data_IF_813847654773
#
_entry.id   IF_813847654773
#
_cell.length_a   1.000
_cell.length_b   1.000
_cell.length_c   1.000
_cell.angle_alpha   90.00
_cell.angle_beta   90.00
_cell.angle_gamma   90.00
#
_symmetry.space_group_name_H-M   'P 1'
#
loop_
_entity.id
_entity.type
_entity.pdbx_description
1 polymer ?
2 non-polymer ?
3 water ?
#
# COMPACT_ATOMS: atom_id res chain seq x y z
N UNK A 1 21.38 2.61 -2.22
CA UNK A 1 22.68 2.02 -1.84
C UNK A 1 22.48 0.66 -1.18
N UNK A 2 22.07 0.68 0.08
CA UNK A 2 22.13 -0.52 0.92
C UNK A 2 20.79 -1.25 1.00
N UNK A 3 20.89 -2.47 1.51
CA UNK A 3 19.70 -3.30 1.69
C UNK A 3 19.02 -2.97 3.03
N UNK A 4 17.91 -2.23 2.99
CA UNK A 4 17.17 -1.89 4.23
C UNK A 4 16.22 -3.03 4.66
N UNK A 5 16.13 -4.08 3.83
CA UNK A 5 15.41 -5.28 4.22
C UNK A 5 13.91 -5.01 4.49
N UNK A 6 13.31 -4.06 3.77
CA UNK A 6 11.86 -3.80 3.82
C UNK A 6 11.18 -4.80 2.92
N UNK A 7 10.42 -5.72 3.50
CA UNK A 7 9.76 -6.79 2.77
C UNK A 7 8.26 -6.54 2.70
N UNK A 8 7.68 -6.72 1.52
CA UNK A 8 6.25 -6.65 1.35
C UNK A 8 5.67 -8.05 1.43
N UNK A 9 4.88 -8.27 2.48
CA UNK A 9 4.46 -9.61 2.82
C UNK A 9 3.11 -10.05 2.26
N UNK A 10 2.48 -9.19 1.45
CA UNK A 10 1.35 -9.58 0.61
C UNK A 10 0.12 -10.07 1.38
N UNK A 11 -0.10 -9.49 2.56
CA UNK A 11 -1.37 -9.63 3.25
C UNK A 11 -2.21 -8.47 2.73
N UNK A 12 -3.05 -8.78 1.74
CA UNK A 12 -3.81 -7.77 0.98
C UNK A 12 -5.26 -7.92 1.36
N UNK A 13 -5.83 -6.85 1.91
CA UNK A 13 -7.25 -6.81 2.37
C UNK A 13 -7.87 -5.45 2.03
N UNK A 14 -9.20 -5.41 2.03
CA UNK A 14 -9.96 -4.17 2.03
C UNK A 14 -10.30 -3.71 3.45
N UNK A 15 -10.06 -2.45 3.71
CA UNK A 15 -10.38 -1.83 4.97
C UNK A 15 -11.60 -0.92 4.76
N UNK A 16 -12.77 -1.37 5.21
CA UNK A 16 -13.99 -0.56 5.02
C UNK A 16 -14.00 0.79 5.80
N UNK A 17 -13.25 0.86 6.89
CA UNK A 17 -13.22 2.05 7.75
C UNK A 17 -12.55 3.17 6.99
N UNK A 18 -11.53 2.83 6.22
CA UNK A 18 -10.78 3.81 5.44
C UNK A 18 -11.11 3.83 3.94
N UNK A 19 -11.88 2.85 3.46
CA UNK A 19 -12.10 2.64 2.01
C UNK A 19 -10.77 2.60 1.29
N UNK A 20 -9.95 1.61 1.67
CA UNK A 20 -8.58 1.50 1.19
C UNK A 20 -8.19 0.04 1.05
N UNK A 21 -7.27 -0.26 0.14
CA UNK A 21 -6.54 -1.51 0.20
C UNK A 21 -5.47 -1.38 1.29
N UNK A 22 -5.49 -2.35 2.17
CA UNK A 22 -4.51 -2.48 3.25
C UNK A 22 -3.49 -3.55 2.79
N UNK A 23 -2.21 -3.17 2.78
CA UNK A 23 -1.14 -4.09 2.42
C UNK A 23 -0.04 -3.96 3.48
N UNK A 24 0.80 -4.96 3.57
CA UNK A 24 1.72 -5.07 4.68
C UNK A 24 3.19 -5.06 4.23
N UNK A 25 4.00 -4.35 4.99
CA UNK A 25 5.45 -4.40 4.86
C UNK A 25 5.97 -4.85 6.21
N UNK A 26 7.22 -5.29 6.24
CA UNK A 26 7.81 -5.71 7.47
C UNK A 26 9.28 -5.39 7.41
N UNK A 27 9.84 -4.96 8.54
CA UNK A 27 11.27 -4.76 8.57
C UNK A 27 11.79 -5.33 9.90
N UNK A 28 12.74 -6.26 9.80
CA UNK A 28 13.36 -6.85 10.99
C UNK A 28 12.28 -7.21 12.02
N UNK A 29 11.25 -7.91 11.55
CA UNK A 29 10.21 -8.40 12.44
C UNK A 29 9.05 -7.48 12.79
N UNK A 30 9.15 -6.22 12.41
CA UNK A 30 8.11 -5.26 12.73
C UNK A 30 7.26 -4.97 11.51
N UNK A 31 5.97 -5.16 11.67
CA UNK A 31 4.99 -4.93 10.62
C UNK A 31 4.72 -3.42 10.50
N UNK A 32 4.66 -3.00 9.24
CA UNK A 32 4.27 -1.66 8.86
C UNK A 32 3.02 -1.75 7.98
N UNK A 33 1.91 -1.27 8.53
CA UNK A 33 0.67 -1.25 7.79
C UNK A 33 0.66 -0.13 6.75
N UNK A 34 0.39 -0.51 5.51
CA UNK A 34 0.36 0.44 4.40
C UNK A 34 -1.03 0.45 3.77
N UNK A 35 -1.39 1.58 3.22
CA UNK A 35 -2.74 1.78 2.70
C UNK A 35 -2.69 2.57 1.40
N UNK A 36 -3.54 2.19 0.46
CA UNK A 36 -3.80 2.99 -0.74
C UNK A 36 -5.32 3.16 -0.86
N UNK A 37 -5.76 4.41 -0.78
CA UNK A 37 -7.17 4.68 -0.78
C UNK A 37 -7.86 4.39 -2.11
N UNK A 38 -9.16 4.16 -2.02
CA UNK A 38 -9.97 3.84 -3.21
C UNK A 38 -9.73 4.83 -4.33
N UNK A 39 -9.83 6.12 -4.03
CA UNK A 39 -9.70 7.13 -5.07
C UNK A 39 -8.30 7.12 -5.70
N UNK A 40 -7.26 6.90 -4.89
CA UNK A 40 -5.91 6.86 -5.42
C UNK A 40 -5.77 5.73 -6.44
N UNK A 41 -6.29 4.57 -6.07
CA UNK A 41 -6.25 3.42 -6.93
C UNK A 41 -7.10 3.58 -8.19
N UNK A 42 -8.26 4.21 -8.06
CA UNK A 42 -9.12 4.52 -9.23
C UNK A 42 -8.43 5.44 -10.23
N UNK A 43 -7.81 6.51 -9.72
CA UNK A 43 -7.04 7.42 -10.58
C UNK A 43 -5.87 6.70 -11.25
N UNK A 44 -5.13 5.91 -10.47
CA UNK A 44 -3.98 5.17 -11.01
C UNK A 44 -4.37 4.23 -12.13
N UNK A 45 -5.44 3.47 -11.91
CA UNK A 45 -5.95 2.50 -12.89
C UNK A 45 -6.80 3.09 -13.99
N UNK A 46 -7.26 4.35 -13.84
CA UNK A 46 -8.25 4.96 -14.76
C UNK A 46 -9.51 4.09 -14.84
N UNK A 47 -9.96 3.66 -13.65
CA UNK A 47 -11.11 2.77 -13.53
C UNK A 47 -11.79 2.98 -12.20
N UNK A 48 -13.10 3.06 -12.21
CA UNK A 48 -13.84 3.12 -10.97
C UNK A 48 -14.06 1.70 -10.38
N UNK A 49 -13.95 1.61 -9.06
CA UNK A 49 -14.00 0.36 -8.32
C UNK A 49 -15.38 0.14 -7.80
N UNK A 50 -15.96 -1.02 -8.08
CA UNK A 50 -17.31 -1.34 -7.58
C UNK A 50 -17.41 -2.73 -6.95
N UNK A 51 -16.28 -3.42 -6.81
CA UNK A 51 -16.28 -4.74 -6.21
C UNK A 51 -14.90 -4.95 -5.59
N UNK A 52 -14.88 -5.52 -4.39
CA UNK A 52 -13.61 -5.75 -3.71
C UNK A 52 -12.68 -6.70 -4.48
N UNK A 53 -13.24 -7.59 -5.30
CA UNK A 53 -12.39 -8.47 -6.13
C UNK A 53 -11.61 -7.64 -7.16
N UNK A 54 -12.32 -6.72 -7.77
CA UNK A 54 -11.76 -5.75 -8.71
C UNK A 54 -10.70 -4.88 -8.05
N UNK A 55 -10.99 -4.40 -6.83
CA UNK A 55 -10.04 -3.60 -6.05
C UNK A 55 -8.72 -4.34 -5.89
N UNK A 56 -8.80 -5.61 -5.48
CA UNK A 56 -7.59 -6.42 -5.26
C UNK A 56 -6.89 -6.66 -6.60
N UNK A 57 -7.66 -6.89 -7.66
CA UNK A 57 -7.08 -7.09 -8.99
C UNK A 57 -6.31 -5.85 -9.47
N UNK A 58 -6.84 -4.68 -9.19
CA UNK A 58 -6.16 -3.43 -9.56
C UNK A 58 -4.87 -3.23 -8.75
N UNK A 59 -4.91 -3.50 -7.45
CA UNK A 59 -3.69 -3.51 -6.65
C UNK A 59 -2.62 -4.43 -7.29
N UNK A 60 -3.05 -5.65 -7.61
CA UNK A 60 -2.11 -6.62 -8.21
C UNK A 60 -1.55 -6.12 -9.54
N UNK A 61 -2.39 -5.49 -10.35
CA UNK A 61 -1.95 -4.93 -11.64
C UNK A 61 -0.82 -3.91 -11.47
N UNK A 62 -0.88 -3.13 -10.39
CA UNK A 62 0.06 -2.07 -10.14
C UNK A 62 0.92 -2.37 -8.88
N UNK A 63 0.99 -3.63 -8.48
CA UNK A 63 1.60 -3.98 -7.19
C UNK A 63 3.00 -3.38 -7.04
N UNK A 64 3.85 -3.59 -8.04
CA UNK A 64 5.25 -3.18 -7.89
C UNK A 64 5.43 -1.66 -7.92
N UNK A 65 4.58 -0.95 -8.66
CA UNK A 65 4.60 0.50 -8.58
C UNK A 65 4.15 1.00 -7.21
N UNK A 66 3.10 0.38 -6.69
CA UNK A 66 2.54 0.80 -5.39
C UNK A 66 3.52 0.52 -4.27
N UNK A 67 4.04 -0.71 -4.25
CA UNK A 67 5.00 -1.10 -3.21
C UNK A 67 6.32 -0.30 -3.34
N UNK A 68 6.73 0.05 -4.57
CA UNK A 68 7.91 0.89 -4.74
C UNK A 68 7.71 2.20 -4.00
N UNK A 69 6.54 2.79 -4.20
CA UNK A 69 6.22 4.08 -3.56
C UNK A 69 6.14 3.92 -2.02
N UNK A 70 5.53 2.83 -1.53
CA UNK A 70 5.47 2.60 -0.09
C UNK A 70 6.87 2.47 0.48
N UNK A 71 7.75 1.78 -0.25
CA UNK A 71 9.13 1.60 0.20
C UNK A 71 9.87 2.93 0.33
N UNK A 72 9.65 3.81 -0.62
CA UNK A 72 10.25 5.12 -0.61
C UNK A 72 9.73 5.90 0.59
N UNK A 73 8.41 5.84 0.78
CA UNK A 73 7.81 6.57 1.91
C UNK A 73 8.38 6.09 3.25
N UNK A 74 8.53 4.78 3.39
CA UNK A 74 9.15 4.22 4.61
C UNK A 74 10.59 4.72 4.81
N UNK A 75 11.39 4.68 3.74
CA UNK A 75 12.75 5.19 3.82
C UNK A 75 12.83 6.66 4.18
N UNK A 76 11.85 7.43 3.74
CA UNK A 76 11.75 8.87 3.98
C UNK A 76 11.09 9.19 5.31
N UNK A 77 10.70 8.18 6.08
CA UNK A 77 10.01 8.38 7.38
C UNK A 77 8.67 9.10 7.26
N UNK A 78 7.97 8.86 6.16
CA UNK A 78 6.70 9.51 5.88
C UNK A 78 5.55 8.71 6.50
N UNK A 79 5.67 8.46 7.79
CA UNK A 79 4.64 7.76 8.57
C UNK A 79 3.62 8.77 9.04
N UNK A 80 2.37 8.33 9.11
CA UNK A 80 1.27 9.16 9.55
C UNK A 80 1.09 9.16 11.04
N UNK A 81 0.12 9.92 11.55
CA UNK A 81 -0.06 10.02 13.01
C UNK A 81 -0.54 8.73 13.71
N UNK A 82 -0.78 7.66 12.96
CA UNK A 82 -1.00 6.32 13.57
C UNK A 82 0.11 5.30 13.29
N UNK A 83 1.24 5.77 12.77
CA UNK A 83 2.35 4.87 12.48
C UNK A 83 2.19 4.09 11.19
N UNK A 84 1.26 4.50 10.34
CA UNK A 84 1.00 3.86 9.07
C UNK A 84 1.60 4.59 7.88
N UNK A 85 1.59 3.91 6.74
CA UNK A 85 2.08 4.47 5.50
C UNK A 85 0.88 4.61 4.54
N UNK A 86 0.64 5.84 4.11
CA UNK A 86 -0.46 6.12 3.15
C UNK A 86 0.14 6.49 1.81
N UNK A 87 -0.13 5.67 0.79
CA UNK A 87 0.34 5.93 -0.55
C UNK A 87 -0.68 6.86 -1.21
N UNK A 88 -0.25 8.09 -1.47
CA UNK A 88 -1.16 9.15 -1.96
C UNK A 88 -0.97 9.44 -3.45
N UNK A 89 0.19 9.10 -3.99
CA UNK A 89 0.52 9.31 -5.40
C UNK A 89 1.42 8.20 -5.88
N UNK A 90 1.08 7.68 -7.04
CA UNK A 90 1.86 6.66 -7.72
C UNK A 90 1.93 7.02 -9.21
N UNK A 91 3.15 7.02 -9.75
CA UNK A 91 3.38 7.28 -11.18
C UNK A 91 2.90 8.70 -11.54
X LIG B 1 16.22 4.50 5.38
X LIG B 1 17.01 5.41 4.59
X LIG B 1 16.14 4.95 6.83
X LIG B 1 14.97 5.74 7.07
#
# INVERSE_FOLDING_TARGET
GMNQSIIFTEQLTWDVQLSAIHFTAQQQGMVIDCYIGQKVLEHLAAEKINNSEQALSLFEQFRFDIEEQAEKLIEQEAFDVQGHIQVERVD
EDO C1 O1 C2 O2
#
